data_IF_605578036541
#
_entry.id   IF_605578036541
#
_cell.length_a   1.000
_cell.length_b   1.000
_cell.length_c   1.000
_cell.angle_alpha   90.00
_cell.angle_beta   90.00
_cell.angle_gamma   90.00
#
_symmetry.space_group_name_H-M   'P 1'
#
loop_
_entity.id
_entity.type
_entity.pdbx_description
1 polymer ?
#
# COMPACT_ATOMS: atom_id res chain seq x y z
N UNK A 1 -16.62 -10.40 6.62
CA UNK A 1 -15.87 -9.70 5.64
C UNK A 1 -17.33 -9.01 4.99
N UNK A 2 -17.89 -7.53 4.22
CA UNK A 2 -18.60 -7.31 4.23
C UNK A 2 -18.91 -8.04 2.66
N UNK A 3 -20.52 -8.24 2.30
CA UNK A 3 -20.80 -8.58 0.49
C UNK A 3 -21.05 -7.74 0.36
N UNK A 4 -20.24 -7.24 -1.26
CA UNK A 4 -20.22 -6.59 -2.09
C UNK A 4 -21.43 -7.19 -3.35
N UNK A 5 -22.87 -6.36 -3.56
CA UNK A 5 -23.65 -6.60 -4.52
C UNK A 5 -23.12 -6.95 -6.07
N UNK A 6 -22.65 -6.10 -6.65
CA UNK A 6 -21.74 -5.22 -7.64
C UNK A 6 -20.59 -5.95 -8.04
N UNK A 7 -20.25 -6.85 -6.77
CA UNK A 7 -18.92 -7.60 -6.87
C UNK A 7 -18.83 -8.63 -6.54
N UNK A 8 -19.20 -9.45 -6.28
CA UNK A 8 -19.56 -10.50 -4.81
C UNK A 8 -18.49 -11.72 -5.08
N UNK A 9 -18.20 -11.72 -6.27
CA UNK A 9 -16.59 -12.34 -6.30
C UNK A 9 -15.47 -12.07 -6.05
N UNK A 10 -14.90 -10.85 -5.34
CA UNK A 10 -13.76 -9.93 -4.57
C UNK A 10 -14.19 -10.05 -2.99
N UNK A 11 -13.30 -10.34 -2.10
CA UNK A 11 -12.74 -9.95 -1.12
C UNK A 11 -13.01 -8.57 -0.70
N UNK A 12 -13.65 -7.65 0.42
CA UNK A 12 -13.64 -6.05 0.35
C UNK A 12 -13.36 -6.30 2.28
N UNK A 13 -12.58 -5.22 2.45
CA UNK A 13 -12.08 -4.71 3.82
C UNK A 13 -12.53 -3.65 3.84
N UNK A 14 -12.80 -2.94 4.90
CA UNK A 14 -13.09 -1.35 5.16
C UNK A 14 -11.70 -1.05 5.52
N UNK A 15 -10.71 0.10 4.84
CA UNK A 15 -9.53 0.35 5.63
C UNK A 15 -9.41 2.05 6.07
N UNK A 16 -9.58 2.10 7.76
CA UNK A 16 -10.14 3.56 8.09
C UNK A 16 -9.10 4.15 8.10
N UNK A 17 -7.58 3.46 7.96
CA UNK A 17 -6.74 4.93 7.60
C UNK A 17 -5.07 3.97 8.17
N UNK A 18 -3.95 4.85 7.73
CA UNK A 18 -2.84 4.08 8.10
C UNK A 18 -1.45 5.17 9.09
N UNK A 19 -0.99 4.13 9.70
CA UNK A 19 -0.35 4.51 10.33
C UNK A 19 1.64 4.57 9.63
N UNK A 20 1.95 5.79 9.66
CA UNK A 20 3.13 5.78 9.07
C UNK A 20 4.31 6.38 9.81
N UNK A 21 4.79 5.39 10.34
CA UNK A 21 5.92 5.36 11.44
C UNK A 21 5.04 6.01 13.18
N UNK A 22 5.04 7.03 13.78
CA UNK A 22 4.03 7.61 14.30
C UNK A 22 2.56 8.66 14.09
N UNK A 23 3.06 8.69 12.55
CA UNK A 23 1.90 9.88 12.17
C UNK A 23 0.49 8.55 11.58
N UNK A 24 -0.51 9.03 11.98
CA UNK A 24 -1.85 8.90 11.66
C UNK A 24 -1.96 9.51 9.95
N UNK A 25 -2.82 9.12 9.21
CA UNK A 25 -3.07 9.58 7.94
C UNK A 25 -4.36 8.65 7.88
N UNK A 26 -5.58 9.40 7.58
CA UNK A 26 -7.19 8.69 7.67
C UNK A 26 -7.52 8.15 6.10
N UNK A 27 -8.09 7.42 5.61
CA UNK A 27 -8.37 6.64 4.44
C UNK A 27 -9.21 7.87 4.37
N UNK A 28 -9.52 7.87 2.74
CA UNK A 28 -10.64 8.55 2.17
C UNK A 28 -12.10 7.24 2.37
N UNK A 29 -13.24 8.55 2.62
CA UNK A 29 -14.22 7.23 2.79
C UNK A 29 -14.58 6.02 1.91
N UNK A 30 -14.15 6.28 0.55
CA UNK A 30 -14.51 5.43 -0.66
C UNK A 30 -13.50 4.21 -0.41
N UNK A 31 -12.50 3.99 0.84
CA UNK A 31 -12.05 3.05 0.87
C UNK A 31 -12.67 2.24 2.13
N UNK A 32 -13.31 3.13 2.53
CA UNK A 32 -14.09 2.72 4.37
C UNK A 32 -15.37 1.43 3.95
N UNK A 33 -15.75 1.62 2.84
CA UNK A 33 -16.86 0.75 2.34
C UNK A 33 -17.54 0.91 1.30
N UNK A 34 -18.34 0.48 0.36
CA UNK A 34 -18.83 0.21 -1.00
C UNK A 34 -20.11 0.85 -0.76
N UNK A 35 -20.64 1.80 -2.00
CA UNK A 35 -22.11 2.17 -2.02
C UNK A 35 -23.19 0.57 -2.32
N UNK A 36 -24.39 1.01 -2.63
CA UNK A 36 -25.40 0.30 -2.95
C UNK A 36 -25.21 -0.36 -4.17
N UNK A 37 -24.22 0.26 -5.29
CA UNK A 37 -24.32 -0.30 -6.24
C UNK A 37 -23.20 -1.02 -6.10
N UNK A 38 -22.01 -1.01 -4.97
CA UNK A 38 -20.71 -1.96 -5.39
C UNK A 38 -19.75 -1.10 -5.52
N UNK A 39 -19.40 -0.07 -5.56
CA UNK A 39 -18.50 0.95 -5.50
C UNK A 39 -18.16 1.33 -4.59
N UNK A 40 -16.21 1.33 -4.16
CA UNK A 40 -15.86 1.79 -2.86
C UNK A 40 -15.07 0.51 -2.36
N UNK A 41 -14.76 0.54 -1.08
CA UNK A 41 -14.04 -0.28 -0.54
C UNK A 41 -12.45 -0.50 -0.80
N UNK A 42 -11.49 -1.60 -0.14
CA UNK A 42 -10.56 -1.90 -0.55
C UNK A 42 -10.57 -3.74 -0.48
N UNK A 43 -10.61 -4.01 -2.06
CA UNK A 43 -10.15 -5.23 -2.41
C UNK A 43 -8.97 -5.76 -1.75
N UNK A 44 -9.18 -7.31 -1.81
CA UNK A 44 -7.82 -8.08 -0.76
C UNK A 44 -7.66 -9.10 -2.47
N UNK A 45 -6.85 -8.78 -2.79
CA UNK A 45 -6.50 -9.44 -4.00
C UNK A 45 -4.72 -9.92 -4.27
N UNK A 46 -4.59 -11.30 -4.68
CA UNK A 46 -2.99 -12.03 -4.82
C UNK A 46 -2.99 -11.95 -6.16
N UNK A 47 -3.80 -11.61 -7.03
CA UNK A 47 -3.56 -11.24 -8.54
C UNK A 47 -2.96 -10.15 -8.90
N UNK A 48 -3.14 -9.25 -7.92
CA UNK A 48 -2.36 -7.53 -8.40
C UNK A 48 -1.08 -7.74 -7.26
N UNK A 49 0.16 -7.26 -8.29
CA UNK A 49 1.46 -7.38 -7.78
C UNK A 49 0.77 -6.01 -6.29
N UNK A 50 0.72 -5.20 -6.67
CA UNK A 50 1.02 -4.07 -5.89
C UNK A 50 -0.10 -3.41 -5.34
N UNK A 51 0.22 -2.84 -3.97
CA UNK A 51 -1.25 -2.05 -3.64
C UNK A 51 -1.59 -0.89 -3.82
N UNK A 52 -2.46 -0.75 -4.81
CA UNK A 52 -3.33 0.38 -5.48
C UNK A 52 -4.37 0.91 -4.39
N UNK A 53 -4.56 2.71 -4.76
CA UNK A 53 -5.58 3.17 -3.80
C UNK A 53 -5.10 4.78 -3.58
N UNK A 54 -6.45 5.53 -4.04
CA UNK A 54 -6.46 6.75 -4.24
C UNK A 54 -5.67 7.51 -3.20
N UNK A 55 -5.10 8.98 -3.52
CA UNK A 55 -4.28 9.30 -2.40
C UNK A 55 -2.87 8.75 -1.71
N UNK A 56 -2.32 7.89 -1.99
CA UNK A 56 -0.87 7.15 -1.71
C UNK A 56 0.05 8.39 -1.68
N UNK A 57 -0.17 9.69 -2.52
CA UNK A 57 0.93 10.39 -1.93
C UNK A 57 1.02 11.36 -0.76
N UNK A 58 0.18 11.29 0.23
CA UNK A 58 0.02 11.43 1.44
C UNK A 58 1.10 11.00 2.36
N UNK A 59 1.31 9.37 1.91
CA UNK A 59 1.50 8.31 2.55
C UNK A 59 3.26 8.47 2.21
N UNK A 60 3.17 8.96 0.93
CA UNK A 60 4.58 8.96 -0.04
C UNK A 60 5.29 10.44 0.32
N UNK A 61 4.60 11.39 0.60
CA UNK A 61 5.34 12.61 1.53
C UNK A 61 5.29 12.33 2.32
N UNK A 62 4.89 11.70 4.15
CA UNK A 62 5.23 11.31 4.94
C UNK A 62 6.91 10.97 4.95
N UNK A 63 6.46 9.52 3.36
CA UNK A 63 7.52 8.52 3.79
C UNK A 63 8.94 9.62 3.18
N UNK A 64 8.98 10.69 2.35
CA UNK A 64 10.04 11.04 1.53
C UNK A 64 10.37 12.30 2.69
N UNK A 65 9.62 12.91 3.92
CA UNK A 65 9.79 14.09 4.19
C UNK A 65 11.29 14.50 4.12
N UNK A 66 12.19 13.88 4.82
CA UNK A 66 13.89 14.07 4.94
C UNK A 66 14.77 13.08 3.85
N UNK A 67 14.10 12.39 3.31
CA UNK A 67 15.03 11.88 2.31
C UNK A 67 14.93 12.31 0.27
N UNK A 68 16.28 12.02 -0.07
CA UNK A 68 16.15 12.44 -0.96
C UNK A 68 15.27 11.12 -2.07
N UNK A 69 15.00 12.06 -3.12
CA UNK A 69 14.15 11.06 -3.84
C UNK A 69 14.99 10.38 -5.33
N UNK A 70 15.16 9.32 -5.47
CA UNK A 70 16.56 8.20 -6.52
C UNK A 70 15.37 8.53 -8.06
N UNK A 71 15.18 9.52 -8.41
CA UNK A 71 14.63 9.39 -9.76
C UNK A 71 14.83 8.99 -10.89
N UNK A 72 16.02 8.80 -10.68
CA UNK A 72 17.14 7.75 -11.65
C UNK A 72 16.20 6.59 -11.71
N UNK A 73 16.59 6.11 -10.39
CA UNK A 73 16.08 4.57 -9.96
C UNK A 73 14.50 4.82 -10.54
N UNK A 74 14.01 5.11 -10.19
CA UNK A 74 12.32 5.59 -10.61
C UNK A 74 12.32 5.16 -12.28
N UNK A 75 12.68 6.40 -12.96
CA UNK A 75 12.68 6.06 -14.43
C UNK A 75 13.76 4.52 -14.87
N UNK A 76 14.95 3.96 -13.92
CA UNK A 76 15.27 2.87 -14.60
C UNK A 76 14.63 1.63 -14.54
N UNK A 77 13.47 1.43 -13.09
CA UNK A 77 13.24 0.52 -13.07
C UNK A 77 11.69 0.45 -13.21
N UNK A 78 10.73 1.51 -13.55
CA UNK A 78 9.23 1.56 -13.73
C UNK A 78 8.52 1.93 -12.09
N UNK A 79 9.68 1.39 -10.93
CA UNK A 79 8.83 1.28 -9.81
C UNK A 79 8.61 3.32 -9.11
N UNK A 80 7.85 3.82 -8.20
CA UNK A 80 8.23 4.75 -7.63
C UNK A 80 7.08 5.25 -6.80
N UNK A 81 7.10 5.53 -5.61
CA UNK A 81 8.43 6.57 -5.17
C UNK A 81 9.76 5.64 -4.78
N UNK A 82 10.63 5.93 -4.92
CA UNK A 82 12.04 5.60 -4.68
C UNK A 82 12.91 6.91 -3.98
N UNK A 83 13.55 6.22 -2.81
CA UNK A 83 14.50 7.37 -1.96
C UNK A 83 15.70 6.29 -1.68
N UNK A 84 16.98 7.19 -1.41
CA UNK A 84 18.13 6.75 -1.21
C UNK A 84 18.18 6.52 0.60
N UNK A 85 18.08 5.49 0.96
CA UNK A 85 18.58 5.36 2.44
C UNK A 85 19.78 5.05 3.00
N UNK A 86 20.23 5.12 4.36
CA UNK A 86 21.22 5.12 4.43
C UNK A 86 21.83 3.76 4.84
N UNK A 87 22.95 3.55 4.54
CA UNK A 87 23.76 2.14 4.17
C UNK A 87 23.70 1.35 5.82
N UNK A 88 23.90 1.70 6.39
CA UNK A 88 24.13 1.03 7.92
C UNK A 88 22.73 0.06 8.16
N UNK A 89 21.29 0.59 7.82
CA UNK A 89 20.56 -0.52 8.38
C UNK A 89 19.37 0.36 7.29
N UNK A 90 18.80 0.01 6.59
CA UNK A 90 17.52 0.17 6.02
C UNK A 90 16.25 -0.07 6.55
N UNK A 91 16.29 -1.28 7.36
CA UNK A 91 14.90 -1.39 8.51
C UNK A 91 15.01 -0.28 9.59
N UNK A 92 15.76 0.52 9.94
CA UNK A 92 15.73 1.40 10.78
C UNK A 92 15.00 2.90 9.98
N UNK A 93 15.89 2.80 8.96
CA UNK A 93 15.61 4.43 7.98
C UNK A 93 14.10 4.03 7.29
N UNK A 94 13.51 2.96 7.42
CA UNK A 94 12.68 3.24 6.94
C UNK A 94 11.25 2.99 8.37
N UNK A 95 10.00 3.64 7.89
CA UNK A 95 9.12 3.90 9.08
C UNK A 95 7.97 2.62 8.87
N UNK A 96 8.00 1.91 9.84
CA UNK A 96 6.79 1.16 10.35
C UNK A 96 5.21 1.63 9.51
N UNK A 97 5.16 0.63 8.97
CA UNK A 97 2.94 0.68 8.20
C UNK A 97 2.52 0.06 9.01
N UNK A 98 1.35 0.56 9.53
CA UNK A 98 0.44 -0.16 10.07
C UNK A 98 -1.06 -0.20 9.67
N UNK A 99 -1.30 -1.09 8.72
CA UNK A 99 -2.94 -0.57 7.87
C UNK A 99 -4.32 -0.83 9.47
N UNK A 100 -4.89 0.06 9.85
CA UNK A 100 -6.01 0.11 10.28
C UNK A 100 -7.56 0.07 9.72
N UNK A 101 -8.40 -1.18 9.79
CA UNK A 101 -9.40 -1.51 9.39
C UNK A 101 -10.62 -0.73 10.12
N UNK A 102 -11.81 -0.91 9.46
CA UNK A 102 -12.78 -0.92 10.25
C UNK A 102 -12.97 -2.28 11.19
N UNK A 103 -13.69 -2.11 12.45
CA UNK A 103 -13.96 -2.96 13.75
C UNK A 103 -12.43 -2.73 14.62
N UNK A 104 -11.90 -2.09 13.92
CA UNK A 104 -10.60 -1.14 15.08
C UNK A 104 -9.52 -2.87 15.23
N UNK A 105 -9.58 -3.63 13.77
CA UNK A 105 -8.49 -4.36 13.50
C UNK A 105 -7.58 -3.84 12.45
N UNK A 106 -6.00 -4.29 13.25
CA UNK A 106 -5.05 -3.54 12.88
C UNK A 106 -3.95 -4.89 11.97
N UNK A 107 -3.35 -4.50 11.17
CA UNK A 107 -2.24 -5.54 10.50
C UNK A 107 -1.35 -4.64 10.40
N UNK A 108 -0.24 -4.79 11.53
CA UNK A 108 1.38 -4.34 11.01
C UNK A 108 2.26 -5.01 10.08
N UNK A 109 2.51 -4.21 9.12
CA UNK A 109 3.36 -4.80 7.31
C UNK A 109 4.56 -4.75 7.49
N UNK A 110 5.33 -6.55 7.27
CA UNK A 110 6.76 -6.40 7.17
C UNK A 110 7.34 -5.13 6.52
N UNK A 111 8.67 -4.83 6.39
CA UNK A 111 8.84 -3.55 5.77
C UNK A 111 9.45 -4.19 4.53
N UNK A 112 9.76 -5.23 4.37
CA UNK A 112 9.98 -6.04 3.33
C UNK A 112 8.60 -5.92 1.95
N UNK A 113 7.69 -6.23 2.55
CA UNK A 113 6.08 -6.59 1.92
C UNK A 113 6.31 -5.20 1.61
N UNK A 114 6.37 -4.07 2.17
CA UNK A 114 6.12 -2.17 1.33
C UNK A 114 7.54 -1.73 0.56
N UNK A 115 8.66 -1.63 0.84
CA UNK A 115 9.89 -1.38 0.10
C UNK A 115 10.79 -2.73 -0.68
N UNK A 116 10.54 -2.60 -1.74
CA UNK A 116 11.50 -3.17 -3.00
C UNK A 116 13.02 -2.20 -2.60
N UNK A 117 14.38 -3.43 -2.40
CA UNK A 117 15.57 -2.95 -2.19
C UNK A 117 16.10 -3.29 -3.83
N UNK A 118 17.02 -2.39 -4.18
CA UNK A 118 18.06 -2.74 -5.50
C UNK A 118 19.31 -3.38 -4.66
N UNK A 119 19.72 -4.49 -4.81
CA UNK A 119 20.88 -5.13 -4.33
C UNK A 119 22.56 -4.69 -4.96
N UNK A 120 23.47 -4.33 -4.60
CA UNK A 120 24.80 -3.92 -5.28
C UNK A 120 25.09 -4.68 -6.52
N UNK A 121 25.05 -4.42 -6.91
CA UNK A 121 25.72 -4.77 -8.64
C UNK A 121 27.20 -4.89 -7.53
N UNK A 122 27.81 -6.42 -8.13
CA UNK A 122 29.24 -6.52 -7.59
C UNK A 122 30.22 -5.64 -8.67
N UNK A 123 29.97 -5.24 -9.49
CA UNK A 123 30.79 -4.23 -10.25
C UNK A 123 30.85 -2.69 -9.59
N UNK A 124 30.30 -2.21 -9.07
CA UNK A 124 30.21 -1.28 -8.63
C UNK A 124 30.77 -1.14 -6.70
N UNK A 125 31.53 -1.97 -6.70
CA UNK A 125 32.06 -2.43 -5.13
C UNK A 125 33.11 -1.41 -4.69
N UNK A 126 33.39 -0.84 -5.84
CA UNK A 126 34.73 0.56 -5.23
C UNK A 126 34.27 2.21 -5.40
N UNK A 127 32.74 2.27 -5.16
CA UNK A 127 31.91 3.53 -5.38
C UNK A 127 31.71 4.02 -4.07
N UNK A 128 32.64 4.42 -3.18
CA UNK A 128 32.83 4.95 -1.73
C UNK A 128 31.55 5.79 -0.63
N UNK A 129 30.53 6.04 -1.91
CA UNK A 129 29.63 6.75 -2.01
C UNK A 129 28.23 6.18 -2.83
N UNK A 130 28.06 5.10 -2.93
CA UNK A 130 27.20 4.39 -3.43
C UNK A 130 25.83 4.44 -2.27
N UNK A 131 25.11 5.58 -2.66
CA UNK A 131 23.49 5.49 -1.89
C UNK A 131 23.08 4.30 -2.32
N UNK A 132 21.99 3.43 -1.66
CA UNK A 132 21.36 2.75 -1.86
C UNK A 132 19.82 3.09 -1.75
N UNK A 133 19.43 2.57 -2.93
CA UNK A 133 17.85 3.16 -3.14
C UNK A 133 16.96 1.94 -2.44
N UNK A 134 15.74 2.54 -2.25
CA UNK A 134 14.73 1.44 -1.83
C UNK A 134 12.89 2.34 -2.79
N UNK A 135 12.58 1.37 -3.17
CA UNK A 135 11.39 1.93 -4.00
C UNK A 135 9.75 1.49 -3.14
N UNK A 136 8.87 2.23 -2.71
CA UNK A 136 7.87 2.19 -2.55
C UNK A 136 6.97 1.02 -3.26
N UNK A 137 6.64 0.05 -2.88
CA UNK A 137 5.48 -0.86 -3.16
C UNK A 137 3.72 -0.30 -3.00
N UNK A 138 3.66 0.54 -3.34
CA UNK A 138 2.30 0.77 -3.21
C UNK A 138 2.34 2.41 -4.34
N UNK A 139 1.43 2.22 -5.14
CA UNK A 139 1.24 2.96 -6.24
C UNK A 139 -0.35 3.99 -6.42
N UNK A 140 -0.11 5.07 -6.19
CA UNK A 140 -1.50 6.13 -6.39
C UNK A 140 -1.78 5.70 -7.66
N UNK A 141 -3.29 5.47 -7.72
CA UNK A 141 -4.09 5.47 -9.04
C UNK A 141 -4.54 6.87 -9.18
N UNK A 142 -4.72 7.38 -10.28
CA UNK A 142 -5.61 8.33 -10.82
C UNK A 142 -6.90 8.20 -10.99
N UNK A 143 -7.30 6.69 -11.38
CA UNK A 143 -9.14 6.54 -11.60
C UNK A 143 -9.55 7.11 -11.05
N UNK A 144 -10.50 8.16 -10.95
CA UNK A 144 -11.17 8.82 -10.46
C UNK A 144 -10.95 10.13 -9.99
N UNK A 145 -9.62 11.03 -10.49
CA UNK A 145 -9.58 12.09 -10.03
C UNK A 145 -10.37 12.90 -11.70
N UNK A 146 -10.18 12.42 -12.58
CA UNK A 146 -11.07 13.30 -14.16
C UNK A 146 -12.14 13.26 -13.54
N UNK A 147 -12.91 13.78 -13.15
CA UNK A 147 -14.63 13.46 -13.00
C UNK A 147 -15.41 13.61 -14.04
N UNK A 148 -14.90 12.43 -15.44
CA UNK A 148 -15.72 12.04 -15.92
C UNK A 148 -16.08 10.69 -16.32
N UNK A 149 -15.62 9.63 -15.44
CA UNK A 149 -16.07 8.57 -15.58
C UNK A 149 -16.48 7.60 -14.32
N UNK A 150 -17.54 7.60 -14.33
CA UNK A 150 -17.47 6.23 -12.98
C UNK A 150 -16.69 5.40 -12.72
N UNK A 151 -15.79 5.47 -11.86
CA UNK A 151 -15.22 4.31 -11.82
C UNK A 151 -15.88 3.51 -11.03
N UNK A 152 -16.33 2.32 -11.70
CA UNK A 152 -17.00 1.12 -11.20
C UNK A 152 -16.21 0.06 -10.61
N UNK A 153 -16.05 0.10 -9.19
CA UNK A 153 -15.44 -1.01 -9.01
C UNK A 153 -15.02 -0.58 -7.27
N UNK A 154 -14.03 -1.46 -6.54
CA UNK A 154 -12.90 -1.55 -5.56
C UNK A 154 -12.55 0.25 -5.54
N UNK A 155 -12.21 1.07 -5.00
CA UNK A 155 -12.16 2.79 -4.97
C UNK A 155 -9.91 1.99 -4.62
N UNK A 156 -9.83 0.64 -4.14
CA UNK A 156 -8.49 0.90 -3.86
C UNK A 156 -8.40 -1.16 -3.78
N UNK A 157 -6.93 -1.68 -4.15
CA UNK A 157 -6.78 -2.56 -3.95
C UNK A 157 -5.56 -3.15 -3.03
N UNK A 158 -5.64 -3.88 -2.06
CA UNK A 158 -4.85 -4.46 -1.40
C UNK A 158 -4.01 -5.77 -2.03
N UNK A 159 -2.72 -5.35 -2.56
CA UNK A 159 -1.86 -6.02 -3.55
C UNK A 159 -0.64 -7.60 -2.74
N UNK A 160 -0.58 -8.25 -3.84
CA UNK A 160 0.42 -9.32 -3.16
C UNK A 160 1.94 -9.06 -2.24
N UNK A 161 2.35 -8.29 -2.41
CA UNK A 161 3.49 -7.69 -1.87
C UNK A 161 2.91 -7.71 -0.29
N UNK A 162 1.81 -6.50 -0.21
CA UNK A 162 1.38 -6.33 1.24
C UNK A 162 0.48 -7.53 1.99
N UNK A 163 0.48 -8.26 1.46
CA UNK A 163 -0.22 -9.90 2.16
C UNK A 163 0.96 -10.53 2.37
N UNK A 164 2.42 -10.66 2.05
CA UNK A 164 3.32 -11.39 2.21
C UNK A 164 3.52 -11.53 3.36
N UNK A 165 4.09 -12.57 4.37
CA UNK A 165 4.77 -12.64 5.88
C UNK A 165 2.99 -12.49 6.69
N UNK A 166 2.11 -12.35 6.21
CA UNK A 166 0.88 -12.49 7.21
C UNK A 166 -0.02 -13.18 6.92
N UNK A 167 -1.04 -13.62 8.08
CA UNK A 167 -2.21 -14.42 7.55
C UNK A 167 -3.14 -13.79 7.02
N UNK A 168 -3.65 -14.63 5.97
CA UNK A 168 -4.99 -13.71 5.59
C UNK A 168 -6.13 -14.93 5.45
N UNK A 169 -6.81 -14.76 6.78
CA UNK A 169 -8.25 -15.88 6.89
C UNK A 169 -9.50 -15.19 6.35
N UNK A 170 -9.83 -15.92 5.12
CA UNK A 170 -11.34 -16.00 4.60
C UNK A 170 -11.89 -16.95 5.08
N UNK A 171 -13.17 -15.91 6.17
CA UNK A 171 -14.05 -17.16 6.14
C UNK A 171 -15.32 -16.45 6.01
N UNK A 172 -16.25 -17.47 5.11
CA UNK A 172 -17.23 -17.98 4.50
C UNK A 172 -18.66 -18.21 5.44
N UNK A 173 -19.72 -17.81 5.78
CA UNK A 173 -20.49 -18.43 6.69
C UNK A 173 -21.66 -17.91 7.59
N UNK A 174 -22.84 -17.58 7.16
CA UNK A 174 -24.29 -16.66 7.63
C UNK A 174 -23.99 -16.60 9.24
N UNK A 175 -24.09 -15.46 9.77
CA UNK A 175 -24.53 -14.90 10.83
C UNK A 175 -23.05 -15.30 12.23
N UNK A 176 -22.48 -14.03 12.00
CA UNK A 176 -21.85 -13.25 13.61
C UNK A 176 -21.79 -12.34 13.62
N UNK A 177 -22.84 -11.63 14.67
CA UNK A 177 -22.02 -10.24 14.85
C UNK A 177 -21.08 -9.94 15.39
N UNK A 178 -19.95 -9.43 14.78
CA UNK A 178 -18.86 -8.62 15.37
C UNK A 178 -18.90 -7.42 16.46
N UNK A 179 -18.87 -7.57 17.75
CA UNK A 179 -18.55 -6.10 18.27
C UNK A 179 -17.02 -5.53 18.24
#
# INVERSE_FOLDING_TARGET
MPENPGKPYLYYVGLEGVFVGNRWIQAPESLKGFDSAGNGGLAVDSGTTFTLFHRVEEFVLTLGKNRQRAGDVEEASGLGPCFYVEENNWMTSVPKLVLVFRGNASVDLPKESCFFRFGRRRSQAHVANSKNPGCFLMVGTTEGEDGDEEVSGPAGVLGNFQQQNVEVIFRFGEGQNWF
#
